data_IF_993464428910
#
_entry.id   IF_993464428910
#
_cell.length_a   1.000
_cell.length_b   1.000
_cell.length_c   1.000
_cell.angle_alpha   90.00
_cell.angle_beta   90.00
_cell.angle_gamma   90.00
#
_symmetry.space_group_name_H-M   'P 1'
#
loop_
_entity.id
_entity.type
_entity.pdbx_description
1 polymer ?
#
# COMPACT_ATOMS: atom_id res chain seq x y z
N UNK A 1 -2.83 28.42 39.74
CA UNK A 1 -4.59 27.93 41.04
C UNK A 1 -5.42 29.08 40.20
N UNK A 2 -5.82 30.15 40.59
CA UNK A 2 -6.80 30.79 40.49
C UNK A 2 -7.75 31.01 38.70
N UNK A 3 -6.64 31.36 37.69
CA UNK A 3 -6.88 30.83 36.35
C UNK A 3 -7.39 29.87 36.07
N UNK A 4 -7.65 28.19 36.69
CA UNK A 4 -7.89 26.96 36.71
C UNK A 4 -9.18 27.07 37.24
N UNK A 5 -9.18 27.72 38.73
CA UNK A 5 -10.63 27.99 39.65
C UNK A 5 -11.64 29.29 39.10
N UNK A 6 -10.83 30.01 38.46
CA UNK A 6 -11.90 30.95 36.92
C UNK A 6 -12.41 30.14 36.16
N UNK A 7 -11.61 29.12 35.16
CA UNK A 7 -11.98 28.05 34.22
C UNK A 7 -13.22 27.18 34.77
N UNK A 8 -12.99 26.53 35.54
CA UNK A 8 -13.95 25.93 36.21
C UNK A 8 -14.95 26.52 36.70
N UNK A 9 -15.28 27.70 37.71
CA UNK A 9 -16.18 28.38 37.76
C UNK A 9 -17.31 28.70 36.32
N UNK A 10 -16.86 29.06 35.49
CA UNK A 10 -17.45 29.45 34.08
C UNK A 10 -18.81 27.84 33.79
N UNK A 11 -18.08 26.51 34.22
CA UNK A 11 -18.77 25.51 33.91
C UNK A 11 -19.75 24.85 32.61
N UNK A 12 -20.48 24.34 32.47
CA UNK A 12 -21.55 24.46 30.92
C UNK A 12 -21.27 24.94 30.23
N UNK A 13 -21.29 26.61 30.43
CA UNK A 13 -21.44 27.68 29.75
C UNK A 13 -19.98 28.37 28.68
N UNK A 14 -18.76 27.34 29.36
CA UNK A 14 -17.43 27.97 28.27
C UNK A 14 -17.61 26.65 27.65
N UNK A 15 -18.67 25.71 27.33
CA UNK A 15 -18.32 24.17 26.63
C UNK A 15 -18.80 24.98 25.15
N UNK A 16 -17.45 24.92 24.47
CA UNK A 16 -18.02 25.06 22.74
C UNK A 16 -19.37 24.31 22.02
N UNK A 17 -20.11 24.83 21.42
CA UNK A 17 -20.72 24.38 20.39
C UNK A 17 -20.19 23.09 19.83
N UNK A 18 -20.43 21.71 19.69
CA UNK A 18 -20.13 20.50 19.21
C UNK A 18 -20.17 20.66 17.82
N UNK A 19 -18.71 20.23 17.17
CA UNK A 19 -18.90 20.24 15.79
C UNK A 19 -19.91 18.96 15.45
N UNK A 20 -20.56 19.26 14.46
CA UNK A 20 -21.61 18.20 13.80
C UNK A 20 -20.86 17.86 12.74
N UNK A 21 -19.96 17.27 12.01
CA UNK A 21 -19.87 17.10 10.40
C UNK A 21 -20.87 16.65 9.24
N UNK A 22 -21.09 17.66 8.29
CA UNK A 22 -22.33 16.34 7.36
C UNK A 22 -21.69 15.37 6.83
N UNK A 23 -21.88 14.63 6.30
CA UNK A 23 -21.78 13.07 5.63
C UNK A 23 -22.31 13.36 4.45
N UNK A 24 -20.93 13.06 3.62
CA UNK A 24 -19.82 12.83 3.39
C UNK A 24 -18.67 14.00 4.41
N UNK A 25 -17.79 13.45 5.55
CA UNK A 25 -16.91 14.77 5.95
C UNK A 25 -16.04 14.93 5.08
N UNK A 26 -16.05 16.77 4.68
CA UNK A 26 -15.03 17.77 3.76
C UNK A 26 -14.53 18.54 4.76
N UNK A 27 -13.70 19.08 3.88
CA UNK A 27 -12.54 20.36 4.50
C UNK A 27 -13.21 21.51 4.66
N UNK A 28 -13.62 22.60 5.67
CA UNK A 28 -14.01 23.55 6.13
C UNK A 28 -13.02 24.63 5.98
N UNK A 29 -13.14 25.61 5.40
CA UNK A 29 -12.41 26.96 5.33
C UNK A 29 -12.11 27.31 7.21
N UNK A 30 -11.24 27.96 7.18
CA UNK A 30 -11.04 28.93 8.46
C UNK A 30 -11.05 27.28 9.27
N UNK A 31 -11.30 26.55 9.69
CA UNK A 31 -11.42 25.55 10.23
C UNK A 31 -10.08 24.59 10.14
N UNK A 32 -9.44 23.69 11.79
CA UNK A 32 -8.38 22.40 11.15
C UNK A 32 -9.16 20.95 10.95
N UNK A 33 -8.37 21.09 9.49
CA UNK A 33 -8.83 19.84 8.90
C UNK A 33 -7.39 18.81 9.14
N UNK A 34 -8.23 17.46 9.08
CA UNK A 34 -7.45 16.30 9.67
C UNK A 34 -7.81 15.32 9.19
N UNK A 35 -6.54 15.04 7.91
CA UNK A 35 -7.06 13.71 7.59
C UNK A 35 -5.92 12.88 8.30
N UNK A 36 -6.94 11.18 8.32
CA UNK A 36 -6.24 10.71 9.05
C UNK A 36 -6.17 8.75 8.33
N UNK A 37 -5.23 8.30 8.20
CA UNK A 37 -4.93 7.08 7.65
C UNK A 37 -4.40 6.13 8.25
N UNK A 38 -4.57 4.93 8.48
CA UNK A 38 -4.32 4.01 8.76
C UNK A 38 -3.33 3.21 7.62
N UNK A 39 -2.42 2.18 8.06
CA UNK A 39 -1.77 1.38 6.58
C UNK A 39 -2.72 0.32 6.38
N UNK A 40 -3.17 0.33 5.14
CA UNK A 40 -4.05 -0.60 4.71
C UNK A 40 -3.20 -2.07 5.47
N UNK A 41 -4.25 -2.90 5.71
CA UNK A 41 -3.73 -4.32 6.19
C UNK A 41 -4.24 -5.17 4.95
N UNK A 42 -2.76 -6.68 4.86
CA UNK A 42 -3.29 -6.88 3.56
C UNK A 42 -4.55 -8.11 3.76
N UNK A 43 -5.39 -8.22 2.95
CA UNK A 43 -6.45 -8.59 2.73
C UNK A 43 -6.25 -10.27 3.39
N UNK A 44 -5.31 -10.95 2.66
CA UNK A 44 -5.26 -12.41 2.92
C UNK A 44 -5.05 -13.20 4.41
N UNK A 45 -4.46 -12.70 5.06
CA UNK A 45 -3.72 -12.62 6.77
C UNK A 45 -5.10 -12.31 7.65
N UNK A 46 -5.35 -13.08 8.40
CA UNK A 46 -6.22 -12.53 9.88
C UNK A 46 -5.89 -11.67 10.79
N UNK A 47 -5.83 -10.56 10.78
CA UNK A 47 -4.69 -9.45 11.91
C UNK A 47 -4.46 -9.93 12.80
N UNK A 48 -3.33 -9.86 13.74
CA UNK A 48 -3.00 -9.82 15.33
C UNK A 48 -3.28 -9.00 15.89
N UNK A 49 -2.90 -8.93 16.95
CA UNK A 49 -3.15 -7.64 17.78
C UNK A 49 -1.95 -6.68 17.44
N UNK A 50 -0.68 -7.03 17.19
CA UNK A 50 0.65 -6.34 16.45
C UNK A 50 0.21 -5.17 15.45
N UNK A 51 -0.38 -6.14 14.64
CA UNK A 51 -1.25 -5.15 13.21
C UNK A 51 -2.06 -4.13 14.08
N UNK A 52 -2.78 -4.64 14.82
CA UNK A 52 -4.24 -3.76 15.17
C UNK A 52 -3.54 -2.49 16.35
N UNK A 53 -2.48 -2.81 16.85
CA UNK A 53 -1.54 -1.80 17.75
C UNK A 53 -1.33 -0.76 16.95
N UNK A 54 -0.42 -1.59 16.28
CA UNK A 54 0.31 -1.01 15.48
C UNK A 54 0.13 0.23 13.88
N UNK A 55 -1.63 0.13 14.01
CA UNK A 55 -1.94 0.65 13.03
C UNK A 55 -3.39 0.91 13.31
N UNK A 56 -4.59 0.30 13.17
CA UNK A 56 -5.86 0.85 13.20
C UNK A 56 -5.87 1.37 14.63
N UNK A 57 -5.78 0.62 15.75
CA UNK A 57 -6.27 1.26 16.91
C UNK A 57 -5.42 2.27 17.77
N UNK A 58 -3.82 2.45 17.45
CA UNK A 58 -3.42 3.73 17.12
C UNK A 58 -4.16 4.96 16.29
N UNK A 59 -4.42 4.80 15.22
CA UNK A 59 -4.84 5.58 14.39
C UNK A 59 -6.54 6.20 15.00
N UNK A 60 -7.08 5.54 15.41
CA UNK A 60 -8.51 5.42 16.05
C UNK A 60 -8.70 6.29 17.19
N UNK A 61 -7.56 6.29 18.09
CA UNK A 61 -7.31 6.78 19.55
C UNK A 61 -7.06 8.20 19.01
N UNK A 62 -6.31 8.47 18.05
CA UNK A 62 -5.92 10.00 17.49
C UNK A 62 -7.21 10.64 16.81
N UNK A 63 -7.72 9.81 16.17
CA UNK A 63 -8.94 10.22 15.24
C UNK A 63 -10.28 10.57 16.27
N UNK A 64 -10.47 9.73 17.37
CA UNK A 64 -11.15 10.04 18.18
C UNK A 64 -10.66 11.39 19.45
N UNK A 65 -9.39 11.66 19.58
CA UNK A 65 -9.19 12.62 20.50
C UNK A 65 -9.26 14.19 19.37
N UNK A 66 -9.17 13.74 18.04
CA UNK A 66 -9.30 14.91 17.20
C UNK A 66 -10.57 15.34 17.16
N UNK A 67 -11.41 14.86 17.24
CA UNK A 67 -13.13 14.89 17.10
C UNK A 67 -13.67 15.33 18.36
N UNK A 68 -12.61 15.26 19.68
CA UNK A 68 -13.11 15.97 20.79
C UNK A 68 -12.55 17.12 21.14
N UNK A 69 -11.45 17.15 20.02
CA UNK A 69 -11.06 18.75 20.13
C UNK A 69 -11.96 19.83 19.10
N UNK A 70 -13.23 19.29 18.90
CA UNK A 70 -14.12 20.28 17.25
C UNK A 70 -13.23 20.13 15.79
N UNK A 71 -12.20 18.63 15.93
CA UNK A 71 -11.21 19.32 14.48
C UNK A 71 -12.41 18.71 13.22
N UNK A 72 -12.40 19.11 12.39
CA UNK A 72 -13.05 18.61 11.15
C UNK A 72 -12.10 16.74 10.72
N UNK A 73 -12.62 15.61 11.13
CA UNK A 73 -11.50 14.82 10.96
C UNK A 73 -12.30 13.83 10.25
N UNK A 74 -11.23 13.74 9.04
CA UNK A 74 -11.79 12.50 8.34
C UNK A 74 -10.60 10.97 8.64
N UNK A 75 -11.38 10.15 9.22
CA UNK A 75 -10.54 8.77 9.71
C UNK A 75 -10.96 7.71 8.24
N UNK A 76 -9.86 7.54 7.42
CA UNK A 76 -10.35 6.10 6.05
C UNK A 76 -8.97 5.11 6.26
N UNK A 77 -9.20 3.79 6.23
CA UNK A 77 -8.35 2.97 5.95
C UNK A 77 -9.25 1.67 5.19
N UNK A 78 -8.43 0.39 4.86
CA UNK A 78 -9.22 -0.39 4.03
C UNK A 78 -8.51 -1.82 3.77
N UNK A 79 -8.62 -2.34 3.23
CA UNK A 79 -7.92 -3.74 2.50
C UNK A 79 -7.31 -3.47 1.36
N UNK A 80 -5.54 -3.93 1.77
CA UNK A 80 -4.93 -3.86 0.25
C UNK A 80 -4.78 -5.70 -0.03
N UNK A 81 -5.37 -5.65 -1.45
CA UNK A 81 -5.81 -6.86 -1.83
C UNK A 81 -5.12 -7.53 -3.22
N UNK A 82 -4.43 -6.52 -3.94
CA UNK A 82 -3.90 -6.76 -5.32
C UNK A 82 -2.02 -7.76 -4.71
N UNK A 83 -1.72 -8.60 -5.78
CA UNK A 83 -0.36 -9.27 -5.93
C UNK A 83 -0.39 -10.44 -5.81
N UNK A 84 0.65 -11.51 -5.77
CA UNK A 84 0.98 -12.58 -5.93
C UNK A 84 0.38 -13.36 -5.11
N UNK A 85 1.01 -13.15 -3.79
CA UNK A 85 0.52 -13.36 -2.19
C UNK A 85 -1.12 -13.98 -2.64
N UNK A 86 -2.41 -13.14 -3.13
CA UNK A 86 -3.92 -13.10 -3.48
C UNK A 86 -3.94 -14.58 -4.27
N UNK A 87 -2.87 -14.25 -5.65
CA UNK A 87 -3.33 -15.36 -6.21
C UNK A 87 -2.91 -16.90 -5.70
N UNK A 88 -1.57 -16.46 -4.76
CA UNK A 88 -1.40 -17.44 -4.35
C UNK A 88 -2.34 -18.28 -2.91
N UNK A 89 -2.50 -17.25 -2.23
CA UNK A 89 -3.71 -18.20 -1.48
C UNK A 89 -5.20 -18.30 -1.86
N UNK A 90 -5.63 -17.82 -2.98
CA UNK A 90 -6.39 -18.16 -3.73
C UNK A 90 -6.36 -19.57 -4.16
N UNK A 91 -5.36 -20.09 -4.96
CA UNK A 91 -5.36 -21.71 -5.12
C UNK A 91 -5.07 -22.30 -4.16
N UNK A 92 -4.47 -22.19 -3.15
CA UNK A 92 -4.17 -23.03 -1.96
C UNK A 92 -5.81 -23.29 -1.66
N UNK A 93 -6.82 -22.36 -1.64
CA UNK A 93 -7.80 -22.18 -0.92
C UNK A 93 -8.99 -22.77 -2.24
N UNK A 94 -9.04 -23.00 -3.30
CA UNK A 94 -9.43 -23.54 -4.42
C UNK A 94 -10.60 -22.54 -4.79
N UNK A 95 -10.05 -20.69 -4.42
CA UNK A 95 -11.15 -19.83 -4.71
C UNK A 95 -10.44 -19.10 -5.91
N UNK A 96 -11.15 -18.03 -6.38
CA UNK A 96 -10.50 -17.10 -7.47
C UNK A 96 -10.27 -16.14 -6.48
N UNK A 97 -9.23 -15.21 -6.86
CA UNK A 97 -8.90 -13.81 -6.20
C UNK A 97 -9.73 -12.82 -5.35
N UNK A 98 -11.07 -12.61 -6.50
CA UNK A 98 -12.12 -11.68 -5.79
C UNK A 98 -13.14 -12.52 -4.22
N UNK A 99 -13.09 -14.06 -4.90
CA UNK A 99 -13.94 -14.73 -3.75
C UNK A 99 -12.78 -14.40 -2.60
N UNK A 100 -11.56 -14.56 -2.49
CA UNK A 100 -10.97 -15.00 -1.30
C UNK A 100 -10.87 -13.46 -0.63
N UNK A 101 -10.32 -12.05 -1.47
CA UNK A 101 -10.59 -10.80 -0.96
C UNK A 101 -12.14 -10.27 -0.35
N UNK A 102 -12.65 -10.90 -1.22
CA UNK A 102 -14.08 -10.93 -0.10
C UNK A 102 -14.54 -11.56 0.92
N UNK A 103 -14.47 -12.86 1.06
CA UNK A 103 -13.98 -13.63 1.86
C UNK A 103 -13.27 -12.84 3.44
N UNK A 104 -12.46 -12.47 2.91
CA UNK A 104 -11.17 -11.55 4.13
C UNK A 104 -11.43 -10.36 4.64
N UNK A 105 -12.04 -9.81 3.28
CA UNK A 105 -12.02 -7.98 3.68
C UNK A 105 -13.93 -8.01 5.04
N UNK A 106 -14.34 -9.27 4.73
CA UNK A 106 -15.51 -9.07 5.60
C UNK A 106 -15.20 -9.71 6.96
N UNK A 107 -13.98 -10.49 7.10
CA UNK A 107 -13.69 -10.90 8.64
C UNK A 107 -12.40 -9.53 8.91
N UNK A 108 -11.94 -9.06 8.26
CA UNK A 108 -11.18 -7.75 8.56
C UNK A 108 -12.03 -6.78 9.50
N UNK A 109 -13.46 -6.31 8.61
CA UNK A 109 -14.66 -5.66 8.70
C UNK A 109 -15.04 -5.90 10.38
N UNK A 110 -15.22 -7.12 10.26
CA UNK A 110 -15.95 -7.70 11.68
C UNK A 110 -14.94 -7.33 13.14
N UNK A 111 -13.62 -7.64 12.94
CA UNK A 111 -12.91 -7.82 13.71
C UNK A 111 -12.63 -6.37 14.05
N UNK A 112 -12.26 -5.39 13.62
CA UNK A 112 -12.25 -4.13 13.41
C UNK A 112 -13.38 -2.97 14.14
N UNK A 113 -14.65 -3.80 13.49
CA UNK A 113 -16.03 -3.14 14.24
C UNK A 113 -15.87 -3.58 15.74
N UNK A 114 -15.73 -5.10 15.85
CA UNK A 114 -15.63 -5.87 17.47
C UNK A 114 -14.78 -4.87 18.11
N UNK A 115 -13.52 -4.11 17.70
CA UNK A 115 -12.64 -3.43 18.69
C UNK A 115 -13.04 -1.69 18.62
N UNK A 116 -14.03 -1.46 18.12
CA UNK A 116 -15.03 0.23 18.33
C UNK A 116 -14.38 0.54 17.38
N UNK A 117 -13.65 0.36 16.47
CA UNK A 117 -12.38 1.12 15.17
C UNK A 117 -13.33 2.02 14.81
N UNK A 118 -12.87 3.38 15.01
CA UNK A 118 -13.97 4.60 13.99
C UNK A 118 -13.88 4.82 12.92
N UNK A 119 -13.76 3.85 11.76
CA UNK A 119 -13.45 4.88 10.83
C UNK A 119 -15.22 5.36 9.94
N UNK A 120 -14.30 6.81 9.10
CA UNK A 120 -15.14 7.20 8.88
C UNK A 120 -15.79 6.64 7.45
N UNK A 121 -15.12 6.15 6.72
CA UNK A 121 -14.88 5.04 5.70
C UNK A 121 -13.43 3.82 5.66
N UNK A 122 -14.07 2.34 5.40
CA UNK A 122 -13.31 1.05 5.45
C UNK A 122 -13.31 0.77 3.94
N UNK A 123 -12.74 0.81 3.11
CA UNK A 123 -13.12 0.68 1.74
C UNK A 123 -11.89 -0.56 1.17
N UNK A 124 -11.84 -0.63 0.10
CA UNK A 124 -10.67 -1.71 -0.77
C UNK A 124 -10.05 -0.73 -1.93
N UNK A 125 -8.98 -1.93 -2.09
CA UNK A 125 -8.16 -1.73 -2.88
C UNK A 125 -8.62 -2.13 -4.36
N UNK A 126 -9.53 -2.84 -4.49
CA UNK A 126 -9.97 -3.60 -5.51
C UNK A 126 -11.12 -2.85 -6.53
N UNK A 127 -11.25 -1.82 -6.92
CA UNK A 127 -12.17 -0.44 -7.00
C UNK A 127 -12.08 -0.26 -8.48
N UNK A 128 -12.65 0.25 -9.25
CA UNK A 128 -12.54 1.18 -10.42
C UNK A 128 -12.07 2.87 -10.49
N UNK A 129 -12.08 3.07 -9.06
CA UNK A 129 -11.56 4.30 -8.48
C UNK A 129 -9.98 4.16 -8.48
N UNK A 130 -9.61 3.13 -7.96
CA UNK A 130 -8.32 2.72 -7.54
C UNK A 130 -7.45 2.37 -8.99
N UNK A 131 -8.31 2.28 -10.42
CA UNK A 131 -7.78 1.69 -11.65
C UNK A 131 -7.85 3.25 -12.46
N UNK A 132 -8.50 4.20 -12.14
CA UNK A 132 -8.34 5.57 -12.67
C UNK A 132 -7.32 5.91 -12.33
N UNK A 133 -7.53 6.28 -10.71
CA UNK A 133 -6.57 7.44 -10.19
C UNK A 133 -4.98 7.16 -10.28
N UNK A 134 -4.57 5.90 -10.02
CA UNK A 134 -3.79 4.85 -10.57
C UNK A 134 -3.07 5.34 -11.30
N UNK A 135 -3.50 5.01 -12.61
CA UNK A 135 -3.86 5.55 -14.26
C UNK A 135 -3.17 6.99 -14.79
N UNK A 136 -4.34 7.51 -14.00
CA UNK A 136 -3.62 9.07 -13.88
C UNK A 136 -2.57 9.51 -13.43
N UNK A 137 -2.56 9.27 -12.30
CA UNK A 137 -0.58 9.50 -11.50
C UNK A 137 0.32 8.90 -12.20
N UNK A 138 0.05 7.53 -12.94
CA UNK A 138 0.83 7.25 -13.97
C UNK A 138 1.36 7.44 -15.20
N UNK A 139 0.22 8.46 -15.85
CA UNK A 139 0.06 9.35 -16.69
C UNK A 139 0.99 10.34 -17.05
N UNK A 140 0.67 10.98 -15.71
CA UNK A 140 1.62 12.61 -15.09
C UNK A 140 3.14 11.93 -15.19
N UNK A 141 3.49 10.73 -14.59
CA UNK A 141 4.88 10.85 -14.32
C UNK A 141 5.29 10.32 -15.70
N UNK A 142 4.93 9.46 -16.33
CA UNK A 142 4.97 9.42 -17.91
C UNK A 142 5.38 10.28 -19.08
N UNK A 143 4.25 11.17 -18.73
CA UNK A 143 4.40 12.40 -19.84
C UNK A 143 5.56 13.80 -19.03
N UNK A 144 5.96 13.20 -17.71
CA UNK A 144 7.20 14.10 -17.08
C UNK A 144 8.22 13.17 -17.38
N UNK A 145 8.75 12.32 -18.11
CA UNK A 145 10.15 11.98 -18.17
C UNK A 145 10.34 10.73 -16.71
N UNK A 146 9.43 10.50 -15.78
CA UNK A 146 10.39 10.12 -14.55
C UNK A 146 9.89 8.56 -14.46
N UNK A 147 9.43 8.08 -15.71
CA UNK A 147 9.80 6.59 -16.22
C UNK A 147 10.49 5.90 -16.64
N UNK A 148 11.61 4.63 -16.66
CA UNK A 148 11.99 3.84 -17.38
C UNK A 148 11.04 2.70 -17.35
N UNK A 149 11.86 2.03 -18.99
CA UNK A 149 11.47 0.77 -19.50
C UNK A 149 12.65 0.54 -19.60
N UNK A 150 12.96 -1.16 -18.90
CA UNK A 150 13.94 -2.00 -19.35
C UNK A 150 13.84 -3.13 -19.23
N UNK A 151 13.98 -4.01 -19.63
CA UNK A 151 13.96 -5.44 -20.03
C UNK A 151 14.90 -6.50 -18.83
N UNK A 152 13.86 -7.07 -18.06
CA UNK A 152 14.10 -8.20 -17.58
C UNK A 152 14.47 -10.03 -18.05
N UNK A 153 15.32 -10.35 -17.40
CA UNK A 153 15.11 -12.10 -17.67
C UNK A 153 14.34 -12.48 -16.14
N UNK A 154 13.06 -13.51 -16.93
CA UNK A 154 12.02 -14.33 -15.77
C UNK A 154 11.72 -15.72 -16.54
N UNK A 155 11.87 -16.42 -15.56
CA UNK A 155 11.36 -17.72 -15.36
C UNK A 155 9.93 -17.54 -15.86
N UNK A 156 9.70 -18.59 -17.27
CA UNK A 156 8.30 -18.90 -17.70
C UNK A 156 7.78 -19.83 -17.84
N UNK A 157 6.70 -19.99 -17.26
CA UNK A 157 6.41 -21.67 -17.47
C UNK A 157 5.37 -21.65 -18.66
N UNK A 158 5.43 -22.48 -19.56
CA UNK A 158 4.54 -22.28 -21.06
C UNK A 158 3.63 -23.45 -20.27
N UNK A 159 3.76 -24.48 -19.35
CA UNK A 159 2.05 -25.26 -19.08
C UNK A 159 1.27 -24.19 -18.41
N UNK A 160 1.71 -23.53 -17.51
CA UNK A 160 0.62 -22.38 -17.22
C UNK A 160 0.76 -20.92 -17.51
N UNK A 161 1.34 -20.93 -18.87
CA UNK A 161 1.16 -19.75 -19.74
C UNK A 161 1.19 -18.42 -18.63
N UNK A 162 2.06 -18.73 -18.32
CA UNK A 162 2.75 -17.10 -17.24
C UNK A 162 4.37 -16.92 -16.29
N UNK A 163 4.64 -16.13 -16.33
CA UNK A 163 6.22 -15.89 -15.37
C UNK A 163 5.64 -16.35 -14.16
N UNK A 164 6.44 -16.67 -13.51
CA UNK A 164 6.62 -17.69 -12.69
C UNK A 164 7.33 -16.30 -11.20
N UNK A 165 6.62 -15.89 -10.22
CA UNK A 165 7.29 -15.66 -8.93
C UNK A 165 8.20 -15.94 -7.94
N UNK A 166 9.24 -15.71 -7.79
CA UNK A 166 10.14 -16.61 -7.08
C UNK A 166 9.55 -17.91 -5.83
N UNK A 167 8.47 -17.62 -5.28
CA UNK A 167 7.56 -18.13 -4.82
C UNK A 167 7.12 -19.24 -5.25
N UNK A 168 6.80 -19.40 -6.46
CA UNK A 168 6.37 -20.96 -7.41
C UNK A 168 7.85 -21.31 -8.01
N UNK A 169 8.90 -21.01 -8.17
CA UNK A 169 10.18 -21.38 -8.52
C UNK A 169 10.57 -22.31 -7.48
N UNK A 170 10.97 -23.75 -7.22
CA UNK A 170 12.06 -24.14 -7.13
C UNK A 170 13.26 -24.69 -7.93
N UNK A 171 14.35 -25.31 -7.04
CA UNK A 171 15.13 -26.01 -8.01
C UNK A 171 16.44 -26.14 -7.41
N UNK A 172 17.90 -26.80 -7.74
CA UNK A 172 18.59 -27.15 -7.58
C UNK A 172 19.73 -25.76 -7.09
N UNK A 173 19.83 -25.05 -5.65
CA UNK A 173 20.79 -24.44 -5.48
C UNK A 173 21.95 -24.45 -6.21
N UNK A 174 22.89 -23.24 -6.66
CA UNK A 174 23.76 -23.69 -7.72
C UNK A 174 25.08 -23.16 -6.59
N UNK A 175 24.76 -22.98 -5.16
CA UNK A 175 25.98 -23.22 -4.35
C UNK A 175 26.16 -24.26 -3.47
N UNK A 176 25.49 -24.60 -2.93
CA UNK A 176 25.58 -25.88 -1.88
C UNK A 176 24.55 -27.18 -2.64
N UNK A 177 24.20 -27.17 -4.06
CA UNK A 177 23.87 -28.20 -4.60
C UNK A 177 21.84 -28.71 -4.03
N UNK A 178 21.29 -27.99 -3.07
CA UNK A 178 20.19 -28.34 -1.88
C UNK A 178 19.32 -28.34 -3.51
N UNK A 179 18.33 -29.43 -3.25
CA UNK A 179 17.26 -29.46 -4.80
C UNK A 179 16.22 -29.08 -4.65
N UNK A 180 15.74 -28.34 -3.36
CA UNK A 180 14.60 -27.64 -3.26
C UNK A 180 15.29 -26.55 -2.68
N UNK A 181 15.57 -25.39 -3.54
CA UNK A 181 15.79 -24.07 -3.31
C UNK A 181 14.48 -23.31 -3.68
N UNK A 182 14.23 -22.11 -3.20
CA UNK A 182 13.68 -21.20 -3.90
C UNK A 182 14.01 -20.32 -4.76
N UNK A 183 12.83 -19.38 -5.54
CA UNK A 183 13.52 -18.21 -6.48
C UNK A 183 14.24 -17.73 -5.87
N UNK A 184 13.92 -17.31 -4.09
CA UNK A 184 14.94 -16.06 -3.51
C UNK A 184 15.66 -16.65 -2.43
N UNK A 185 16.04 -17.43 -2.30
CA UNK A 185 16.74 -18.13 -1.27
C UNK A 185 16.82 -19.53 -1.31
N UNK A 186 17.95 -19.71 -0.98
CA UNK A 186 18.15 -21.45 -0.69
C UNK A 186 18.02 -21.88 1.23
N UNK A 187 17.16 -22.34 1.27
CA UNK A 187 17.08 -22.44 3.07
C UNK A 187 17.88 -23.07 3.67
N UNK A 188 18.40 -23.96 2.61
CA UNK A 188 19.91 -25.05 3.21
C UNK A 188 21.12 -24.14 3.47
N UNK A 189 21.67 -23.35 2.81
CA UNK A 189 23.12 -22.38 2.87
C UNK A 189 22.30 -21.10 3.54
N UNK A 190 21.52 -20.46 3.21
CA UNK A 190 20.72 -18.94 4.06
C UNK A 190 21.24 -18.28 2.29
N UNK A 191 22.07 -18.27 1.24
CA UNK A 191 21.93 -17.56 0.30
C UNK A 191 21.07 -17.30 -0.73
N UNK A 192 20.70 -15.75 -0.64
CA UNK A 192 19.94 -15.37 -1.33
C UNK A 192 20.38 -15.63 -2.94
N UNK A 193 19.50 -15.78 -3.77
CA UNK A 193 19.81 -16.34 -5.33
C UNK A 193 18.81 -15.37 -6.25
N UNK A 194 18.69 -15.37 -7.28
CA UNK A 194 18.03 -14.77 -8.66
C UNK A 194 17.04 -16.23 -9.18
N UNK A 195 15.87 -16.65 -9.11
CA UNK A 195 15.27 -17.48 -9.90
C UNK A 195 16.00 -17.83 -11.03
N UNK A 196 16.14 -17.32 -11.76
CA UNK A 196 17.09 -17.73 -12.81
C UNK A 196 18.49 -18.41 -12.50
N UNK A 197 19.29 -18.06 -11.55
CA UNK A 197 20.53 -18.74 -11.34
C UNK A 197 19.97 -20.32 -11.05
N UNK A 198 18.72 -20.40 -10.60
CA UNK A 198 18.33 -21.76 -10.08
C UNK A 198 18.56 -23.34 -11.33
N UNK A 199 19.31 -24.27 -10.48
CA UNK A 199 19.56 -25.22 -11.65
C UNK A 199 18.47 -26.11 -11.68
N UNK A 200 18.02 -26.87 -13.11
CA UNK A 200 16.31 -27.70 -12.77
C UNK A 200 15.70 -27.01 -12.30
N UNK A 201 15.40 -25.85 -12.62
CA UNK A 201 14.10 -24.85 -12.44
C UNK A 201 13.14 -25.33 -12.35
N UNK A 202 12.18 -25.59 -11.65
CA UNK A 202 10.66 -26.49 -11.75
C UNK A 202 9.29 -25.35 -11.04
N UNK A 203 8.16 -25.24 -11.55
CA UNK A 203 7.36 -24.72 -11.30
C UNK A 203 6.37 -25.42 -10.58
N UNK A 204 6.04 -25.03 -9.02
CA UNK A 204 5.54 -25.25 -7.98
C UNK A 204 3.85 -25.93 -8.70
N UNK A 205 3.61 -25.40 -9.20
CA UNK A 205 2.36 -25.59 -9.88
C UNK A 205 1.96 -26.63 -10.96
N UNK A 206 2.67 -26.77 -11.73
CA UNK A 206 2.42 -27.94 -12.41
C UNK A 206 3.69 -29.00 -13.00
N UNK A 207 4.67 -28.55 -12.07
CA UNK A 207 5.81 -29.07 -11.89
C UNK A 207 6.31 -29.23 -13.54
N UNK A 208 6.76 -28.41 -14.25
CA UNK A 208 6.96 -28.47 -15.70
C UNK A 208 8.05 -27.68 -15.40
N UNK A 209 9.12 -27.68 -16.47
CA UNK A 209 10.34 -27.00 -16.44
C UNK A 209 10.37 -25.83 -17.03
N UNK A 210 10.45 -24.62 -16.39
CA UNK A 210 10.40 -23.08 -16.71
C UNK A 210 11.43 -22.49 -17.69
N UNK A 211 11.34 -22.07 -18.64
CA UNK A 211 12.73 -20.93 -19.63
C UNK A 211 12.72 -19.98 -19.30
N UNK A 212 13.91 -19.16 -18.98
CA UNK A 212 13.88 -17.71 -19.14
C UNK A 212 13.37 -16.78 -20.30
N UNK A 213 12.61 -16.11 -20.32
CA UNK A 213 12.31 -15.45 -21.09
C UNK A 213 12.68 -13.71 -20.61
N UNK A 214 12.95 -12.93 -21.59
CA UNK A 214 13.13 -11.58 -21.51
C UNK A 214 11.29 -11.15 -21.48
N UNK A 215 11.68 -9.92 -20.64
CA UNK A 215 9.78 -9.63 -19.95
C UNK A 215 10.32 -7.96 -20.24
N UNK A 216 9.23 -6.91 -20.33
CA UNK A 216 9.45 -5.72 -20.57
C UNK A 216 8.86 -5.30 -19.13
N UNK A 217 9.47 -3.72 -18.28
CA UNK A 217 9.08 -3.33 -17.11
C UNK A 217 9.14 -2.50 -16.92
N UNK A 218 7.90 -1.63 -16.63
CA UNK A 218 8.14 0.27 -16.85
C UNK A 218 9.03 0.00 -14.69
N UNK A 219 10.08 1.09 -14.84
CA UNK A 219 10.33 1.60 -13.28
C UNK A 219 10.03 3.16 -13.15
N UNK A 220 9.82 3.73 -12.22
CA UNK A 220 9.88 4.61 -11.67
C UNK A 220 11.42 5.24 -11.19
N UNK A 221 11.59 6.14 -11.94
CA UNK A 221 12.73 6.54 -11.65
C UNK A 221 13.16 7.83 -10.47
N UNK A 222 13.13 6.83 -8.94
CA UNK A 222 13.35 8.09 -7.94
C UNK A 222 14.60 8.82 -7.91
N UNK A 223 15.64 8.23 -8.73
CA UNK A 223 16.84 9.43 -8.34
C UNK A 223 16.27 10.42 -9.00
N UNK A 224 15.47 10.54 -9.98
CA UNK A 224 15.44 12.23 -10.58
C UNK A 224 14.32 13.09 -9.66
N UNK A 225 13.61 12.09 -8.99
CA UNK A 225 12.37 12.52 -7.95
C UNK A 225 13.48 12.96 -6.65
N UNK A 226 14.46 12.84 -6.28
CA UNK A 226 14.87 13.12 -5.20
C UNK A 226 15.31 14.32 -5.10
N UNK A 227 15.66 15.10 -5.95
CA UNK A 227 16.27 16.47 -5.64
C UNK A 227 14.71 17.30 -5.24
N UNK A 228 13.48 16.82 -5.31
CA UNK A 228 12.46 17.36 -5.49
C UNK A 228 11.36 17.24 -3.75
N UNK A 229 12.67 15.39 -3.86
CA UNK A 229 11.54 14.78 -2.25
C UNK A 229 12.55 15.82 -0.75
N UNK A 230 13.86 15.48 -0.73
CA UNK A 230 14.70 15.86 0.03
C UNK A 230 14.09 17.50 0.57
N UNK A 231 13.88 19.00 -0.05
CA UNK A 231 13.49 20.16 0.42
C UNK A 231 11.69 19.85 0.63
N UNK A 232 10.87 18.72 0.42
CA UNK A 232 9.85 18.55 1.15
C UNK A 232 10.10 17.84 2.32
N UNK A 233 10.66 16.95 2.81
CA UNK A 233 11.00 15.86 4.02
C UNK A 233 11.54 17.05 5.13
N UNK A 234 12.46 18.19 4.50
CA UNK A 234 13.28 18.99 5.45
C UNK A 234 11.89 19.89 5.81
N UNK A 235 11.29 20.26 5.01
CA UNK A 235 9.84 21.17 5.56
C UNK A 235 9.15 20.32 6.23
N UNK A 236 8.97 19.10 5.90
CA UNK A 236 8.15 18.40 7.16
C UNK A 236 8.37 17.79 8.17
N UNK A 237 9.67 17.81 8.18
CA UNK A 237 10.79 17.21 9.42
C UNK A 237 10.58 18.53 10.58
N UNK A 238 10.30 19.96 10.02
CA UNK A 238 10.44 20.87 10.68
C UNK A 238 8.95 20.91 11.55
N UNK A 239 8.27 20.48 11.57
CA UNK A 239 6.98 20.51 11.89
C UNK A 239 6.85 19.78 13.49
N UNK A 240 8.10 18.87 13.58
CA UNK A 240 7.89 17.94 14.87
C UNK A 240 7.19 16.74 14.86
N UNK A 241 6.25 16.56 14.31
CA UNK A 241 4.98 15.63 14.26
C UNK A 241 6.18 13.99 14.06
N UNK A 242 6.65 14.20 13.19
CA UNK A 242 7.39 12.55 12.83
C UNK A 242 7.68 11.73 13.67
N UNK A 243 7.42 10.32 13.83
CA UNK A 243 8.39 9.70 14.93
C UNK A 243 9.80 9.36 14.52
N UNK A 244 10.90 9.34 15.85
CA UNK A 244 11.95 9.32 15.29
C UNK A 244 12.74 8.41 14.65
N UNK A 245 11.65 6.76 14.86
CA UNK A 245 12.37 5.60 14.30
C UNK A 245 12.20 6.08 12.44
N UNK A 246 11.21 6.77 11.81
CA UNK A 246 10.32 7.27 10.78
C UNK A 246 11.37 8.03 10.12
N UNK A 247 11.38 8.84 10.64
CA UNK A 247 12.84 9.96 10.51
C UNK A 247 14.20 9.55 10.29
N UNK A 248 14.70 8.58 10.93
CA UNK A 248 15.93 7.55 11.35
C UNK A 248 15.88 6.66 9.48
N UNK A 249 14.83 6.11 9.47
CA UNK A 249 14.59 5.13 8.54
C UNK A 249 14.89 5.93 6.87
N UNK A 250 13.85 7.37 7.38
CA UNK A 250 13.46 7.97 5.43
C UNK A 250 15.35 8.11 5.33
N UNK A 251 15.91 8.86 6.45
CA UNK A 251 17.40 9.64 6.23
C UNK A 251 18.29 8.49 5.70
N UNK A 252 17.93 7.33 6.31
CA UNK A 252 19.37 6.36 5.90
C UNK A 252 18.91 5.76 4.71
N UNK A 253 17.77 5.74 3.44
CA UNK A 253 16.98 5.44 2.42
C UNK A 253 17.92 6.36 1.40
N UNK A 254 17.48 7.90 1.63
CA UNK A 254 17.81 9.26 1.36
C UNK A 254 19.21 8.75 0.81
N UNK A 255 20.61 9.23 2.35
CA UNK A 255 21.35 8.47 2.27
C UNK A 255 22.17 7.90 1.04
N UNK A 256 21.63 6.54 1.35
CA UNK A 256 22.40 5.50 0.69
C UNK A 256 21.80 5.55 -0.99
N UNK A 257 21.36 7.14 -1.11
CA UNK A 257 21.00 6.77 -2.48
C UNK A 257 19.66 6.40 -3.35
N UNK A 258 18.66 7.31 -3.61
CA UNK A 258 17.48 6.12 -4.32
C UNK A 258 18.06 5.31 -5.77
N UNK A 259 17.45 4.10 -6.11
CA UNK A 259 17.22 3.79 -6.86
C UNK A 259 16.29 3.58 -7.88
N UNK A 260 16.07 2.86 -9.43
CA UNK A 260 14.80 3.08 -9.98
C UNK A 260 14.28 2.09 -9.65
N UNK A 261 12.60 1.92 -9.72
CA UNK A 261 12.23 0.95 -8.65
C UNK A 261 11.12 0.01 -9.88
N UNK A 262 10.94 -1.03 -9.97
CA UNK A 262 10.09 -1.71 -11.32
C UNK A 262 8.69 -1.42 -10.29
N UNK A 263 7.46 -1.14 -11.03
CA UNK A 263 6.21 -0.34 -10.87
C UNK A 263 5.17 -1.59 -11.86
N UNK A 264 6.08 -2.60 -12.30
CA UNK A 264 4.87 -3.70 -12.93
C UNK A 264 5.08 -4.91 -12.82
N UNK A 265 4.24 -5.65 -12.88
CA UNK A 265 4.53 -7.15 -12.83
C UNK A 265 3.20 -8.11 -13.21
N UNK A 266 4.38 -8.84 -14.18
CA UNK A 266 3.51 -9.66 -14.74
C UNK A 266 2.32 -10.95 -13.91
N UNK A 267 1.13 -10.26 -13.84
CA UNK A 267 0.39 -10.91 -13.05
C UNK A 267 -1.15 -10.49 -13.48
N UNK A 268 -1.99 -10.81 -13.32
CA UNK A 268 -3.51 -10.83 -13.42
C UNK A 268 -4.46 -10.31 -12.59
N UNK A 269 -3.97 -10.04 -10.88
CA UNK A 269 -4.64 -9.98 -10.29
C UNK A 269 -3.85 -8.52 -9.54
N UNK A 270 -4.01 -7.17 -10.30
CA UNK A 270 -3.68 -6.23 -10.04
C UNK A 270 -4.27 -4.76 -10.66
N UNK A 271 -3.62 -3.92 -10.54
CA UNK A 271 -3.97 -2.51 -11.47
C UNK A 271 -3.36 -2.80 -12.84
N UNK A 272 -4.43 -2.52 -14.33
CA UNK A 272 -3.93 -2.57 -15.32
C UNK A 272 -3.28 -1.54 -15.86
N UNK A 273 -1.72 -2.04 -16.51
CA UNK A 273 -1.09 -0.96 -17.05
C UNK A 273 -1.84 -0.21 -18.46
N UNK A 274 -1.92 1.05 -18.59
CA UNK A 274 -2.68 1.20 -19.30
C UNK A 274 -1.18 1.63 -20.46
N UNK A 275 -0.63 1.07 -21.16
CA UNK A 275 0.40 1.42 -22.09
C UNK A 275 0.97 0.19 -23.23
N UNK A 276 0.64 0.56 -24.46
CA UNK A 276 0.65 -0.60 -25.71
C UNK A 276 2.09 -1.73 -25.05
N UNK A 277 2.18 -2.86 -25.48
CA UNK A 277 2.94 -4.05 -24.87
C UNK A 277 2.97 -4.18 -23.39
N UNK A 278 1.73 -3.51 -22.54
CA UNK A 278 2.02 -3.80 -21.07
C UNK A 278 0.44 -4.46 -20.86
N UNK A 279 -0.38 -5.24 -22.02
CA UNK A 279 -2.00 -5.64 -21.52
C UNK A 279 -2.40 -6.44 -20.97
N UNK A 280 -1.20 -7.76 -20.52
CA UNK A 280 -1.24 -8.45 -19.76
C UNK A 280 -0.38 -8.16 -18.80
N UNK A 281 -0.13 -7.18 -17.83
CA UNK A 281 0.81 -7.04 -17.03
C UNK A 281 0.05 -6.06 -15.84
N UNK A 282 -0.05 -5.77 -14.86
CA UNK A 282 -0.30 -4.82 -13.61
C UNK A 282 0.83 -3.82 -13.04
N UNK A 283 0.05 -3.06 -12.45
CA UNK A 283 1.05 -1.96 -11.69
C UNK A 283 1.68 -3.45 -10.35
N UNK A 284 2.63 -2.78 -9.96
CA UNK A 284 3.41 -3.61 -8.78
C UNK A 284 2.44 -2.40 -7.62
N UNK A 285 2.23 -3.82 -6.77
CA UNK A 285 1.71 -3.15 -5.23
C UNK A 285 2.14 -2.23 -4.65
N UNK A 286 3.14 -2.50 -4.66
CA UNK A 286 3.75 -1.04 -3.65
C UNK A 286 4.10 0.10 -3.94
N UNK A 287 4.11 -0.06 -5.60
CA UNK A 287 3.50 1.71 -6.21
C UNK A 287 2.07 2.27 -5.77
N UNK A 288 1.22 1.05 -6.02
CA UNK A 288 -0.10 1.28 -6.19
C UNK A 288 -1.27 1.14 -5.22
N UNK A 289 -0.27 0.51 -4.03
CA UNK A 289 -1.27 0.49 -2.66
C UNK A 289 -1.12 1.90 -1.83
N UNK A 290 -0.54 2.65 -1.84
CA UNK A 290 -0.35 3.97 -1.31
C UNK A 290 -1.64 4.57 -1.90
N UNK A 291 -1.67 4.20 -2.94
CA UNK A 291 -2.96 5.20 -4.19
C UNK A 291 -4.06 4.63 -3.92
N UNK A 292 -4.59 3.63 -2.97
CA UNK A 292 -5.32 3.21 -2.16
C UNK A 292 -6.31 3.73 -0.72
N UNK A 293 -5.52 4.99 -0.99
CA UNK A 293 -6.22 5.96 0.27
C UNK A 293 -6.75 6.97 -0.49
N UNK A 294 -6.51 7.45 -1.88
CA UNK A 294 -7.25 8.17 -2.54
C UNK A 294 -8.59 7.62 -2.83
N UNK A 295 -8.33 6.37 -3.73
CA UNK A 295 -9.11 5.25 -4.23
C UNK A 295 -10.18 5.41 -3.44
N UNK A 296 -10.03 4.89 -1.78
CA UNK A 296 -10.69 4.56 -0.92
C UNK A 296 -11.76 6.34 -0.55
N UNK A 297 -11.33 6.97 -0.55
CA UNK A 297 -12.05 8.51 -0.03
C UNK A 297 -12.68 8.84 -1.64
N UNK A 298 -12.40 8.34 -2.73
CA UNK A 298 -12.83 8.47 -3.89
C UNK A 298 -14.33 7.62 -3.49
N UNK A 299 -14.12 6.43 -3.22
CA UNK A 299 -15.50 5.69 -3.47
C UNK A 299 -16.13 6.55 -1.90
N UNK A 300 -15.95 7.25 -1.18
CA UNK A 300 -16.48 7.98 -0.05
C UNK A 300 -17.04 8.91 -0.28
N UNK A 301 -16.60 9.53 -1.30
CA UNK A 301 -17.04 11.58 -1.81
C UNK A 301 -16.63 11.45 -3.42
N UNK A 302 -17.28 11.94 -4.20
CA UNK A 302 -17.35 12.70 -5.18
C UNK A 302 -15.77 13.45 -5.19
N UNK A 303 -15.74 14.29 -4.15
CA UNK A 303 -15.27 15.45 -3.44
C UNK A 303 -14.03 15.48 -2.83
N UNK A 304 -13.37 13.70 -3.23
CA UNK A 304 -12.25 13.65 -2.61
C UNK A 304 -10.91 14.37 -2.53
N UNK A 305 -10.69 15.06 -3.63
CA UNK A 305 -9.31 15.97 -4.20
C UNK A 305 -10.04 17.11 -3.38
N UNK A 306 -10.63 17.58 -2.57
CA UNK A 306 -10.87 18.34 -1.29
C UNK A 306 -9.56 17.91 -0.24
N UNK A 307 -9.83 16.72 -0.37
CA UNK A 307 -8.60 16.21 1.17
C UNK A 307 -7.17 15.86 0.68
N UNK A 308 -7.08 15.26 -0.85
CA UNK A 308 -6.01 15.03 -0.96
C UNK A 308 -5.45 15.65 -2.08
N UNK A 309 -6.05 16.87 -2.55
CA UNK A 309 -4.89 17.57 -3.53
C UNK A 309 -5.17 19.02 -2.82
N UNK A 310 -5.21 19.39 -1.53
CA UNK A 310 -5.50 20.78 -1.00
C UNK A 310 -4.35 20.88 0.31
N UNK A 311 -3.20 20.98 0.13
CA UNK A 311 -2.23 21.02 0.65
C UNK A 311 -2.09 21.99 2.10
N UNK A 312 -2.91 23.46 1.48
CA UNK A 312 -3.24 24.86 2.52
C UNK A 312 -4.49 24.60 3.60
N UNK A 313 -4.76 23.51 3.82
CA UNK A 313 -5.70 23.17 4.52
C UNK A 313 -5.45 23.11 6.37
#
# INVERSE_FOLDING_TARGET
ITAAAEAWARGTAALPKPWKPQKPVLPVEGMRNVLITSALPYVNNVPHLGNIIGCVLSADTFARYCRLRNWNTLYVCGTDEYGTATETKAVEEGLTPQEICNKYNAIHTDIYRWFDISFDYFGRTTTPHQTTIAQDIFQRLLARGFLLQDTVEQLRCENCQRFLADRFVEGTCPFCSYEEARGDQCDKCGKLINAVELKNPQCKLCRGVPVVKPTQHLFLDLPKLEERLEPWLEQSWATGDWTANARYITRSWIRDGLKPRCITRDLKWGTPVPLDGFRDKVFYVWFDAPIGYLSITANYTDQWERWWKNPQQ
#
